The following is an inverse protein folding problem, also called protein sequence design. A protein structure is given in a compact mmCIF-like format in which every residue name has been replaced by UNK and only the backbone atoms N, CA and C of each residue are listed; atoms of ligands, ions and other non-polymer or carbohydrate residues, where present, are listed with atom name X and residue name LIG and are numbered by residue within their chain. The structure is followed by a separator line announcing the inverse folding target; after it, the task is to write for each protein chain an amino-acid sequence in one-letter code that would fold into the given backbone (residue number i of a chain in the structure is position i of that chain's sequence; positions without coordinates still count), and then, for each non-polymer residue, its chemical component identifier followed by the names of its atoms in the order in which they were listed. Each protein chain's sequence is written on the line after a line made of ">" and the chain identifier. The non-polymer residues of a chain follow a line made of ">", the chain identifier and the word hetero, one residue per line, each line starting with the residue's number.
data_IF_418572079593
#
_entry.id   IF_418572079593
#
_cell.length_a   1.000
_cell.length_b   1.000
_cell.length_c   1.000
_cell.angle_alpha   90.00
_cell.angle_beta   90.00
_cell.angle_gamma   90.00
#
_symmetry.space_group_name_H-M   'P 1'
#
loop_
_entity.id
_entity.type
_entity.pdbx_description
1 polymer ?
#
# COMPACT_ATOMS: atom_id res chain seq x y z
N UNK A 1 -9.52 5.06 11.71
CA UNK A 1 -10.12 4.30 10.67
C UNK A 1 -11.13 3.49 11.28
N UNK A 2 -11.96 2.60 10.53
CA UNK A 2 -13.22 2.40 11.00
C UNK A 2 -13.21 1.10 9.12
N UNK A 3 -13.60 0.17 9.29
CA UNK A 3 -14.52 -0.26 8.13
C UNK A 3 -16.10 -0.37 7.89
N UNK A 4 -15.93 0.26 6.68
CA UNK A 4 -17.15 0.63 6.43
C UNK A 4 -18.36 -0.58 5.73
N UNK A 5 -17.38 -1.51 4.98
CA UNK A 5 -17.99 -2.43 4.71
C UNK A 5 -17.22 -3.39 3.99
N UNK A 6 -17.42 -4.71 4.11
CA UNK A 6 -16.85 -5.94 3.03
C UNK A 6 -17.53 -6.32 2.82
N UNK A 7 -17.01 -7.39 1.12
CA UNK A 7 -17.80 -7.73 0.29
C UNK A 7 -17.04 -8.89 -0.53
N UNK A 8 -17.72 -10.03 -0.61
CA UNK A 8 -16.97 -11.09 -1.36
C UNK A 8 -17.58 -10.96 -2.72
N UNK A 9 -16.86 -10.35 -3.68
CA UNK A 9 -17.07 -10.26 -5.13
C UNK A 9 -17.40 -11.53 -6.41
N UNK A 10 -16.11 -12.11 -5.61
CA UNK A 10 -15.92 -13.40 -6.19
C UNK A 10 -15.03 -14.64 -4.94
N UNK A 11 -15.38 -15.47 -5.75
CA UNK A 11 -14.33 -16.84 -5.15
C UNK A 11 -13.06 -16.29 -4.56
N UNK A 12 -12.14 -15.91 -5.33
CA UNK A 12 -10.79 -15.09 -5.21
C UNK A 12 -10.65 -13.55 -4.92
N UNK A 13 -11.63 -12.85 -4.69
CA UNK A 13 -12.00 -11.77 -4.94
C UNK A 13 -12.65 -10.85 -3.49
N UNK A 14 -11.91 -10.37 -2.57
CA UNK A 14 -12.31 -9.60 -1.54
C UNK A 14 -12.30 -8.02 -1.90
N UNK A 15 -13.26 -7.88 -0.85
CA UNK A 15 -13.24 -5.53 -0.79
C UNK A 15 -13.34 -5.54 0.26
N UNK A 16 -12.43 -4.43 0.85
CA UNK A 16 -12.72 -4.07 2.32
C UNK A 16 -12.32 -2.18 1.58
N UNK A 17 -13.75 -1.78 2.11
CA UNK A 17 -14.00 -0.34 2.25
C UNK A 17 -13.55 0.08 3.78
N UNK A 18 -12.67 1.39 3.97
CA UNK A 18 -12.58 1.95 4.99
C UNK A 18 -12.43 3.54 4.92
N UNK A 19 -12.51 3.87 6.39
CA UNK A 19 -13.29 5.47 6.24
C UNK A 19 -12.07 5.86 7.04
N UNK A 20 -11.48 7.30 7.15
CA UNK A 20 -10.26 7.68 7.61
C UNK A 20 -10.97 9.22 8.13
N UNK A 21 -12.00 9.69 8.63
CA UNK A 21 -12.25 10.65 9.33
C UNK A 21 -11.13 11.29 10.10
N UNK A 22 -11.69 12.11 11.43
CA UNK A 22 -11.19 12.93 12.11
C UNK A 22 -10.44 11.93 12.96
N UNK A 23 -9.13 12.41 13.88
CA UNK A 23 -8.48 11.22 14.50
C UNK A 23 -8.57 11.30 15.62
N UNK A 24 -9.64 10.51 16.31
CA UNK A 24 -9.92 9.90 17.88
C UNK A 24 -8.48 9.32 18.38
N UNK A 25 -8.57 9.83 19.93
CA UNK A 25 -7.81 9.13 20.43
C UNK A 25 -6.81 7.97 19.97
N UNK A 26 -8.40 6.66 20.19
CA UNK A 26 -8.28 4.62 20.19
C UNK A 26 -7.66 5.36 18.46
N UNK A 27 -7.94 6.10 17.72
CA UNK A 27 -7.01 6.02 16.17
C UNK A 27 -5.61 6.42 16.30
N UNK A 28 -5.06 7.09 17.10
CA UNK A 28 -4.19 7.79 17.27
C UNK A 28 -2.92 6.94 18.28
N UNK A 29 -3.48 6.27 19.00
CA UNK A 29 -2.97 5.29 19.96
C UNK A 29 -2.78 4.11 19.18
N UNK A 30 -3.45 3.79 17.64
CA UNK A 30 -3.25 2.74 17.18
C UNK A 30 -1.80 2.95 16.26
N UNK A 31 -1.87 4.39 15.82
CA UNK A 31 -0.90 4.74 14.85
C UNK A 31 0.21 4.66 15.58
N UNK A 32 0.72 5.15 17.21
CA UNK A 32 1.38 4.89 18.04
C UNK A 32 2.04 3.63 18.20
N UNK A 33 0.85 2.59 18.74
CA UNK A 33 1.07 1.32 18.20
C UNK A 33 2.04 1.03 16.91
N UNK A 34 2.34 1.41 15.87
CA UNK A 34 2.34 0.69 14.39
C UNK A 34 3.15 1.28 13.91
N UNK A 35 3.69 2.60 14.15
CA UNK A 35 4.30 3.41 13.50
C UNK A 35 5.76 3.25 13.29
N UNK A 36 6.63 2.73 14.35
CA UNK A 36 8.02 2.34 14.29
C UNK A 36 7.82 0.77 13.78
N UNK A 37 7.03 0.25 13.91
CA UNK A 37 7.02 -0.94 13.10
C UNK A 37 6.86 -0.77 11.26
N UNK A 38 5.78 0.16 11.04
CA UNK A 38 5.84 0.37 9.90
C UNK A 38 6.81 0.93 9.18
N UNK A 39 7.19 1.92 9.82
CA UNK A 39 8.49 2.72 9.16
C UNK A 39 10.34 2.22 9.62
N UNK A 40 10.41 1.24 10.38
CA UNK A 40 11.18 0.59 10.35
C UNK A 40 11.65 -0.32 10.90
N UNK A 41 10.55 -0.79 10.75
CA UNK A 41 10.38 -2.80 11.42
C UNK A 41 10.43 -2.59 13.12
N UNK A 42 11.42 -3.95 13.13
CA UNK A 42 12.42 -4.32 14.75
C UNK A 42 13.30 -3.20 14.88
N UNK A 43 12.99 -2.22 15.17
CA UNK A 43 13.82 -0.90 15.65
C UNK A 43 13.39 -0.13 17.29
N UNK A 44 14.74 -0.03 17.85
CA UNK A 44 14.69 0.63 19.14
C UNK A 44 14.75 2.87 18.98
N UNK A 45 14.12 2.83 17.94
CA UNK A 45 13.80 4.28 17.92
C UNK A 45 12.18 4.65 18.41
N UNK A 46 12.17 5.65 18.94
CA UNK A 46 10.66 6.16 19.57
C UNK A 46 9.95 6.33 18.39
N UNK A 47 8.51 6.75 19.35
CA UNK A 47 7.73 7.24 18.35
C UNK A 47 7.99 8.62 18.00
N UNK A 48 8.16 9.70 18.87
CA UNK A 48 8.91 10.75 18.31
C UNK A 48 9.66 10.84 17.26
N UNK A 49 10.77 10.12 17.21
CA UNK A 49 12.27 10.14 16.13
C UNK A 49 11.58 9.49 14.68
N UNK A 50 10.41 8.89 14.81
CA UNK A 50 9.75 8.54 13.24
C UNK A 50 9.41 9.52 13.11
N UNK A 51 8.37 10.24 13.80
CA UNK A 51 7.51 11.38 13.86
C UNK A 51 8.73 12.47 13.12
N UNK A 52 9.73 12.98 14.09
CA UNK A 52 10.29 13.81 12.99
C UNK A 52 11.08 12.85 11.81
N UNK A 53 11.69 11.97 11.64
CA UNK A 53 11.64 11.27 10.17
C UNK A 53 10.90 11.28 9.61
N UNK A 54 9.34 11.15 9.68
CA UNK A 54 8.56 11.22 8.37
C UNK A 54 8.43 12.69 8.35
N UNK A 55 8.44 13.94 8.65
CA UNK A 55 8.13 14.95 8.61
C UNK A 55 9.56 15.19 7.52
N UNK A 56 10.67 14.81 8.13
CA UNK A 56 11.68 14.93 7.13
C UNK A 56 11.68 14.40 5.68
N UNK A 57 10.70 13.12 5.42
CA UNK A 57 10.49 12.78 4.41
C UNK A 57 9.48 13.30 3.88
N UNK A 58 8.37 13.81 4.51
CA UNK A 58 7.69 14.49 3.37
C UNK A 58 7.97 16.03 3.12
N UNK A 59 9.34 16.69 3.67
CA UNK A 59 9.85 17.63 3.51
C UNK A 59 9.71 18.28 2.00
N UNK A 60 10.01 19.18 1.40
CA UNK A 60 9.57 18.90 -0.20
C UNK A 60 9.34 18.11 -1.34
N UNK A 61 8.26 17.64 -0.66
CA UNK A 61 7.48 16.87 -1.64
C UNK A 61 6.53 17.53 -2.16
N UNK A 62 6.25 17.98 -3.22
CA UNK A 62 4.90 18.54 -3.64
C UNK A 62 3.55 17.47 -3.01
N UNK A 63 2.47 18.17 -3.34
CA UNK A 63 1.11 17.83 -2.54
C UNK A 63 0.65 16.26 -3.05
N UNK A 64 1.22 16.30 -4.29
CA UNK A 64 0.41 14.50 -5.11
C UNK A 64 1.23 13.70 -4.09
N UNK A 65 2.86 13.95 -4.15
CA UNK A 65 3.82 12.84 -3.24
C UNK A 65 3.31 12.88 -1.79
N UNK A 66 2.83 13.53 -1.08
CA UNK A 66 2.48 13.85 0.09
C UNK A 66 1.11 12.62 0.47
N UNK A 67 0.30 13.30 -0.44
CA UNK A 67 -0.85 12.21 -0.54
C UNK A 67 -0.72 10.74 -0.63
N UNK A 68 0.16 10.70 -1.75
CA UNK A 68 0.58 9.02 -1.80
C UNK A 68 1.34 8.26 -1.05
N UNK A 69 2.43 9.11 -0.30
CA UNK A 69 2.94 9.08 1.17
C UNK A 69 1.92 8.41 2.04
N UNK A 70 1.31 9.28 2.17
CA UNK A 70 0.11 9.12 3.83
C UNK A 70 -0.46 8.12 3.27
N UNK A 71 -1.02 8.33 2.01
CA UNK A 71 -1.79 6.75 1.47
C UNK A 71 -1.64 5.10 1.84
N UNK A 72 -0.48 5.42 1.40
CA UNK A 72 0.50 4.08 1.60
C UNK A 72 0.93 3.91 3.02
N UNK A 73 0.90 4.89 3.99
CA UNK A 73 0.81 4.53 5.47
C UNK A 73 0.29 4.47 5.91
N UNK A 74 -1.41 4.18 5.75
CA UNK A 74 -2.53 4.17 5.96
C UNK A 74 -3.30 2.65 5.56
N UNK A 75 -2.38 1.89 4.73
CA UNK A 75 -2.28 0.73 3.80
C UNK A 75 -1.70 -0.20 4.62
N UNK A 76 -0.75 0.18 4.87
CA UNK A 76 0.67 -0.38 6.02
C UNK A 76 -0.53 -0.98 7.84
N UNK A 77 -0.74 0.57 7.76
CA UNK A 77 -1.26 0.66 9.27
C UNK A 77 -2.73 -0.43 9.16
N UNK A 78 -3.29 -0.84 8.48
CA UNK A 78 -4.56 -1.14 8.36
C UNK A 78 -4.24 -2.71 7.89
N UNK A 79 -3.08 -3.52 7.05
CA UNK A 79 -3.21 -4.66 7.26
C UNK A 79 -1.87 -4.82 8.15
N UNK A 80 -1.03 -4.30 8.68
CA UNK A 80 -0.37 -4.61 10.17
C UNK A 80 -1.83 -5.19 11.10
N UNK A 81 -3.03 -4.33 11.58
CA UNK A 81 -4.17 -4.45 11.82
C UNK A 81 -5.07 -5.80 11.38
N UNK A 82 -4.72 -6.43 10.40
CA UNK A 82 -5.44 -7.41 9.80
C UNK A 82 -4.38 -8.97 9.65
N UNK A 83 -3.26 -9.21 10.34
CA UNK A 83 -1.94 -9.80 10.67
C UNK A 83 -1.08 -10.02 9.17
N UNK A 84 -0.76 -8.98 8.23
CA UNK A 84 -0.23 -9.39 7.92
C UNK A 84 1.07 -9.09 8.21
N UNK A 85 1.93 -9.82 8.08
CA UNK A 85 3.33 -9.67 8.15
C UNK A 85 4.11 -9.13 7.15
N UNK A 86 4.46 -7.46 7.57
CA UNK A 86 5.13 -6.78 6.52
C UNK A 86 6.30 -7.32 6.57
N UNK A 87 6.59 -7.57 5.00
CA UNK A 87 8.02 -7.75 4.84
C UNK A 87 9.08 -6.72 3.89
N UNK A 88 8.52 -5.32 4.36
CA UNK A 88 8.90 -4.52 3.47
C UNK A 88 9.03 -3.00 4.83
N UNK A 89 9.54 -1.91 4.42
CA UNK A 89 9.83 -0.92 5.33
C UNK A 89 9.14 0.46 4.83
N UNK A 90 8.06 1.06 5.22
CA UNK A 90 7.79 2.23 4.68
C UNK A 90 9.00 3.18 4.25
N UNK A 91 10.06 3.50 5.25
CA UNK A 91 11.39 4.00 4.37
C UNK A 91 12.12 3.61 3.63
N UNK A 92 12.47 4.17 2.31
CA UNK A 92 13.04 2.85 1.65
C UNK A 92 14.83 4.28 1.72
N UNK A 93 15.39 3.06 2.17
CA UNK A 93 17.17 3.50 2.45
C UNK A 93 17.63 4.17 0.84
N UNK A 94 16.87 4.07 0.08
CA UNK A 94 17.31 4.31 -1.71
C UNK A 94 16.42 5.51 -2.34
N UNK A 95 16.03 6.58 -0.86
CA UNK A 95 14.78 7.30 -2.03
C UNK A 95 15.32 8.28 -2.85
N UNK A 96 16.65 8.23 -3.27
CA UNK A 96 17.50 8.81 -4.59
C UNK A 96 18.02 7.80 -5.82
N UNK A 97 17.19 6.66 -5.39
CA UNK A 97 17.33 5.78 -6.93
C UNK A 97 15.88 5.27 -7.83
N UNK A 98 16.29 5.80 -8.69
CA UNK A 98 15.40 5.75 -9.65
C UNK A 98 14.65 4.06 -10.04
N UNK A 99 15.04 3.05 -8.96
CA UNK A 99 14.09 1.28 -9.20
C UNK A 99 13.04 1.20 -8.11
N UNK A 100 11.79 1.81 -8.36
CA UNK A 100 10.76 1.65 -8.15
C UNK A 100 10.45 0.01 -7.81
N UNK A 101 9.96 -0.11 -6.66
CA UNK A 101 9.46 -1.67 -6.26
C UNK A 101 8.02 -1.51 -6.18
N UNK A 102 7.41 -2.78 -5.51
CA UNK A 102 6.15 -2.45 -4.75
C UNK A 102 6.41 -1.59 -3.77
N UNK A 103 5.21 -0.95 -3.35
CA UNK A 103 4.38 -0.08 -2.28
C UNK A 103 4.88 -1.44 -1.29
N UNK A 104 3.88 -2.39 -1.41
CA UNK A 104 4.35 -3.39 -0.13
C UNK A 104 4.16 -4.68 -0.42
N UNK A 105 5.05 -5.28 0.13
CA UNK A 105 5.02 -6.51 0.34
C UNK A 105 4.92 -7.84 1.87
N UNK A 106 3.93 -8.36 1.57
CA UNK A 106 3.76 -9.09 2.99
C UNK A 106 3.61 -10.56 2.47
N UNK A 107 3.56 -10.91 3.90
CA UNK A 107 3.39 -12.57 4.44
C UNK A 107 2.16 -13.11 4.96
N UNK A 108 1.21 -13.55 4.32
CA UNK A 108 0.28 -14.22 5.46
C UNK A 108 0.00 -15.73 5.35
N UNK A 109 0.03 -16.41 5.93
CA UNK A 109 -0.48 -18.08 5.69
C UNK A 109 0.90 -18.57 5.17
N UNK A 110 2.18 -18.20 5.25
CA UNK A 110 3.02 -18.61 4.61
C UNK A 110 2.91 -18.17 3.06
N UNK A 111 1.95 -17.27 2.13
CA UNK A 111 1.75 -17.19 1.10
C UNK A 111 1.86 -15.55 1.00
N UNK A 112 2.72 -14.79 -0.03
CA UNK A 112 2.91 -14.23 -0.46
C UNK A 112 1.95 -13.10 -1.32
N UNK A 113 2.08 -12.01 -0.80
CA UNK A 113 0.81 -10.40 -0.97
C UNK A 113 1.39 -9.51 -1.36
N UNK A 114 1.20 -8.21 -2.31
CA UNK A 114 1.83 -7.40 -3.39
C UNK A 114 0.98 -6.78 -3.40
N UNK A 115 1.16 -5.25 -2.89
CA UNK A 115 0.54 -3.95 -2.57
C UNK A 115 0.86 -3.37 -3.73
N UNK A 116 -0.32 -2.26 -4.45
CA UNK A 116 0.25 -1.18 -5.30
C UNK A 116 -0.99 -0.74 -4.51
N UNK A 117 -0.43 1.19 -4.02
CA UNK A 117 -1.38 1.88 -3.87
C UNK A 117 -1.48 3.46 -4.74
N UNK A 118 -2.68 3.80 -5.09
CA UNK A 118 -3.45 5.21 -5.68
C UNK A 118 -3.69 5.74 -5.27
N UNK A 119 -3.41 6.87 -5.01
CA UNK A 119 -4.68 7.72 -4.34
C UNK A 119 -4.89 9.15 -5.59
N UNK A 120 -5.64 9.81 -4.96
CA UNK A 120 -6.37 11.26 -5.62
C UNK A 120 -7.21 12.01 -4.73
N UNK A 121 -7.37 13.00 -5.14
CA UNK A 121 -7.99 14.20 -4.63
C UNK A 121 -9.51 13.72 -5.20
N UNK A 122 -10.86 14.68 -3.95
CA UNK A 122 -12.21 14.54 -4.77
C UNK A 122 -12.39 15.68 -5.82
N UNK A 123 -11.64 16.39 -6.48
CA UNK A 123 -11.75 17.50 -7.30
C UNK A 123 -11.16 17.32 -8.57
N UNK A 124 -10.71 15.92 -8.57
CA UNK A 124 -9.92 15.10 -9.69
C UNK A 124 -10.64 14.86 -10.76
N UNK A 125 -10.75 15.31 -12.06
CA UNK A 125 -11.42 14.89 -12.97
C UNK A 125 -12.01 13.55 -13.28
N UNK A 126 -12.78 12.95 -13.29
CA UNK A 126 -13.17 11.53 -13.38
C UNK A 126 -12.54 10.59 -12.31
N UNK A 127 -12.41 10.89 -11.23
CA UNK A 127 -11.48 9.60 -10.14
C UNK A 127 -12.65 9.36 -9.68
N UNK A 128 -12.44 8.17 -9.05
CA UNK A 128 -12.65 7.26 -8.22
C UNK A 128 -12.32 5.90 -7.92
N UNK A 129 -12.87 5.25 -6.96
CA UNK A 129 -12.05 4.52 -6.67
C UNK A 129 -11.70 3.27 -7.44
N UNK A 130 -13.38 3.21 -8.09
CA UNK A 130 -12.86 1.99 -9.49
C UNK A 130 -11.52 2.32 -10.32
N UNK A 131 -11.42 3.54 -10.78
CA UNK A 131 -10.24 4.02 -11.54
C UNK A 131 -9.08 3.72 -10.73
N UNK A 132 -8.52 4.14 -9.32
CA UNK A 132 -7.28 4.01 -8.78
C UNK A 132 -7.56 2.76 -8.80
N UNK A 133 -8.48 1.52 -8.11
CA UNK A 133 -8.48 0.20 -7.80
C UNK A 133 -7.72 -0.16 -9.31
N UNK A 134 -7.91 -0.01 -10.46
CA UNK A 134 -7.68 -0.84 -12.04
C UNK A 134 -6.37 -0.24 -12.07
N UNK A 135 -6.06 1.06 -11.87
CA UNK A 135 -4.58 1.64 -11.68
C UNK A 135 -3.26 1.29 -11.14
N UNK A 136 -3.64 0.47 -9.88
CA UNK A 136 -3.03 -0.44 -9.04
C UNK A 136 -2.66 -1.16 -9.08
N UNK A 137 -3.95 -2.02 -10.03
CA UNK A 137 -3.97 -2.93 -10.31
C UNK A 137 -2.89 -3.54 -11.67
N UNK A 138 -3.34 -2.76 -12.74
CA UNK A 138 -2.58 -2.68 -13.94
C UNK A 138 -0.99 -2.63 -13.62
N UNK A 139 -0.82 -1.75 -12.69
CA UNK A 139 1.04 -1.26 -12.25
C UNK A 139 1.60 -2.30 -11.99
N UNK A 140 0.55 -3.11 -10.88
CA UNK A 140 1.30 -4.62 -10.46
C UNK A 140 1.06 -5.98 -11.30
N UNK A 141 0.57 -5.69 -12.53
CA UNK A 141 0.60 -6.19 -13.91
C UNK A 141 1.58 -6.16 -14.81
N UNK A 142 2.17 -5.11 -15.14
CA UNK A 142 3.22 -4.86 -15.47
C UNK A 142 4.30 -5.27 -15.04
N UNK A 143 4.66 -4.70 -13.07
CA UNK A 143 5.61 -5.09 -12.59
C UNK A 143 6.02 -6.55 -12.84
N UNK A 144 4.99 -7.43 -12.63
CA UNK A 144 5.25 -9.00 -13.03
C UNK A 144 5.32 -9.51 -14.42
N UNK A 145 4.63 -8.82 -15.20
CA UNK A 145 5.06 -9.20 -16.43
C UNK A 145 6.35 -8.73 -16.90
N UNK A 146 6.99 -7.97 -16.81
CA UNK A 146 8.46 -7.28 -17.17
C UNK A 146 7.68 -5.65 -18.17
N UNK A 147 6.56 -5.72 -18.30
CA UNK A 147 5.84 -4.68 -19.44
C UNK A 147 6.37 -2.88 -19.38
N UNK A 148 6.87 -2.84 -18.01
CA UNK A 148 6.44 -1.63 -17.23
C UNK A 148 7.19 -0.42 -18.57
N UNK A 149 6.72 0.04 -18.73
CA UNK A 149 6.96 0.88 -19.52
C UNK A 149 8.16 2.24 -19.67
N UNK A 150 8.35 2.12 -18.46
CA UNK A 150 9.04 2.91 -17.99
C UNK A 150 10.55 2.70 -17.08
N UNK A 151 11.14 1.52 -17.86
CA UNK A 151 12.11 1.22 -17.23
C UNK A 151 12.88 0.98 -16.09
N UNK A 152 11.67 0.47 -15.00
CA UNK A 152 12.03 0.83 -13.25
C UNK A 152 12.73 -0.25 -13.07
N UNK A 153 13.22 -1.12 -14.43
CA UNK A 153 14.29 -1.99 -13.40
C UNK A 153 13.44 -3.32 -12.92
N UNK A 154 14.05 -4.36 -12.27
CA UNK A 154 13.26 -5.46 -11.80
C UNK A 154 13.25 -5.16 -10.43
N UNK A 155 11.76 -4.83 -10.28
CA UNK A 155 10.97 -4.61 -9.07
C UNK A 155 11.04 -5.26 -7.88
N UNK A 156 11.63 -6.78 -7.91
CA UNK A 156 12.04 -7.77 -7.20
C UNK A 156 13.67 -7.42 -6.66
N UNK A 157 13.90 -6.38 -7.17
CA UNK A 157 15.07 -6.04 -6.46
C UNK A 157 15.06 -5.04 -4.79
N UNK A 158 14.45 -3.67 -5.00
CA UNK A 158 14.02 -3.83 -4.35
C UNK A 158 12.84 -4.67 -3.02
N UNK A 159 12.06 -5.12 -3.19
CA UNK A 159 11.46 -5.89 -2.73
C UNK A 159 12.44 -7.65 -1.78
N UNK A 160 13.20 -8.02 -2.79
CA UNK A 160 14.70 -8.40 -2.01
C UNK A 160 15.48 -7.59 -0.77
N UNK A 161 16.31 -6.62 -0.91
CA UNK A 161 16.42 -5.54 -0.42
C UNK A 161 15.62 -5.00 1.32
N UNK A 162 15.16 -4.67 0.67
CA UNK A 162 13.63 -4.77 2.05
C UNK A 162 13.08 -5.85 2.93
N UNK A 163 13.23 -7.30 2.04
CA UNK A 163 13.09 -8.56 2.69
C UNK A 163 14.43 -8.75 3.56
N UNK A 164 15.46 -8.32 3.05
CA UNK A 164 16.73 -8.99 3.74
C UNK A 164 17.14 -8.05 4.72
N UNK A 165 16.63 -6.75 5.29
CA UNK A 165 17.03 -6.23 5.97
C UNK A 165 16.29 -7.03 7.18
N UNK A 166 17.49 -6.54 8.40
CA UNK A 166 17.06 -7.40 9.76
C UNK A 166 16.30 -6.70 10.52
N UNK A 167 16.13 -5.53 10.38
CA UNK A 167 14.49 -5.01 11.24
C UNK A 167 13.32 -6.02 10.82
N UNK A 168 13.20 -6.22 9.60
CA UNK A 168 12.34 -6.17 8.74
C UNK A 168 12.12 -8.10 9.35
N UNK A 169 12.83 -8.63 9.83
CA UNK A 169 12.42 -10.03 10.34
C UNK A 169 11.60 -10.97 9.52
N UNK A 170 12.08 -10.90 8.03
CA UNK A 170 11.78 -11.34 7.19
C UNK A 170 11.92 -13.31 6.71
N UNK A 171 10.80 -14.03 6.76
CA UNK A 171 11.38 -15.40 6.84
C UNK A 171 12.23 -15.84 6.14
N UNK A 172 13.40 -16.27 5.69
CA UNK A 172 14.32 -17.19 5.14
C UNK A 172 13.72 -17.66 3.72
N UNK A 173 12.92 -18.61 3.84
CA UNK A 173 11.90 -19.74 3.13
C UNK A 173 11.85 -17.93 2.16
N UNK A 174 10.48 -16.66 2.47
CA UNK A 174 10.22 -15.74 1.60
C UNK A 174 11.13 -14.93 1.01
N UNK A 175 12.16 -14.41 1.39
CA UNK A 175 13.63 -13.75 1.20
C UNK A 175 14.27 -15.11 -0.16
N UNK A 176 14.53 -16.17 -0.02
CA UNK A 176 14.58 -16.91 -0.89
C UNK A 176 14.00 -17.60 -2.13
N UNK A 177 12.55 -16.80 -2.09
CA UNK A 177 11.33 -16.97 -3.31
C UNK A 177 11.83 -15.59 -3.75
N UNK A 178 11.60 -14.45 -3.24
CA UNK A 178 11.85 -13.40 -3.47
C UNK A 178 12.88 -13.60 -4.79
N UNK A 179 14.24 -13.68 -3.83
CA UNK A 179 15.22 -14.06 -4.84
C UNK A 179 15.37 -14.61 -5.80
N UNK A 180 14.62 -15.88 -6.12
CA UNK A 180 14.70 -16.75 -6.93
C UNK A 180 13.92 -16.01 -8.06
N UNK A 181 12.30 -15.40 -7.86
CA UNK A 181 11.85 -14.73 -8.41
C UNK A 181 12.55 -13.50 -9.36
N UNK A 182 13.31 -12.67 -8.31
CA UNK A 182 14.00 -11.95 -9.22
C UNK A 182 15.56 -11.92 -10.03
N UNK A 183 15.90 -13.52 -9.78
CA UNK A 183 16.82 -14.14 -10.93
C UNK A 183 16.34 -14.92 -11.85
N UNK A 184 14.76 -14.98 -12.07
CA UNK A 184 13.84 -15.28 -12.53
C UNK A 184 14.16 -14.21 -13.85
N UNK A 185 13.56 -12.88 -13.36
CA UNK A 185 13.13 -11.69 -14.07
C UNK A 185 14.32 -10.83 -14.41
N UNK A 186 15.47 -11.31 -14.31
CA UNK A 186 17.01 -10.77 -14.88
C UNK A 186 17.02 -11.58 -16.13
N UNK A 187 16.92 -13.41 -15.85
CA UNK A 187 16.71 -13.61 -16.95
C UNK A 187 15.21 -14.10 -18.51
N UNK A 188 14.72 -12.96 -18.10
CA UNK A 188 13.53 -12.23 -18.92
C UNK A 188 12.41 -13.65 -18.70
N UNK A 189 12.65 -14.49 -17.52
CA UNK A 189 11.30 -15.35 -17.25
C UNK A 189 10.67 -14.56 -16.44
N UNK A 190 9.21 -14.18 -17.12
CA UNK A 190 8.18 -13.22 -16.12
C UNK A 190 7.21 -14.08 -15.38
N UNK A 191 6.09 -13.34 -14.40
CA UNK A 191 5.66 -14.19 -13.50
C UNK A 191 4.06 -13.51 -14.21
N UNK A 192 3.11 -14.11 -13.73
CA UNK A 192 1.47 -13.16 -13.77
C UNK A 192 1.17 -13.01 -12.92
N UNK A 193 0.25 -12.16 -13.01
CA UNK A 193 -0.90 -11.48 -11.49
C UNK A 193 -1.67 -13.11 -11.35
N UNK A 194 -1.69 -14.10 -12.02
CA UNK A 194 -2.35 -15.12 -11.48
C UNK A 194 -1.11 -16.26 -10.47
N UNK A 195 -0.10 -15.76 -10.71
CA UNK A 195 0.74 -16.45 -9.55
C UNK A 195 0.50 -15.97 -7.84
N UNK A 196 0.10 -15.14 -7.76
CA UNK A 196 0.20 -14.41 -6.92
C UNK A 196 -0.83 -13.46 -5.97
N UNK A 197 -0.40 -13.70 -4.75
CA UNK A 197 -2.27 -12.64 -3.95
C UNK A 197 -1.81 -11.28 -4.07
N UNK A 198 -2.64 -10.40 -4.28
CA UNK A 198 -2.60 -9.23 -4.62
C UNK A 198 -3.22 -8.11 -4.18
N UNK A 199 -2.96 -6.82 -3.99
CA UNK A 199 -3.82 -6.28 -2.33
C UNK A 199 -3.83 -4.56 -3.80
N UNK A 200 -4.90 -4.54 -4.35
CA UNK A 200 -4.65 -3.15 -5.52
C UNK A 200 -5.52 -2.67 -4.59
N UNK A 201 -4.90 -1.31 -4.36
CA UNK A 201 -5.36 -0.08 -3.38
C UNK A 201 -5.83 1.36 -4.03
N UNK A 202 -6.54 1.62 -2.97
CA UNK A 202 -7.60 3.47 -3.88
C UNK A 202 -7.53 4.25 -2.42
N UNK A 203 -6.88 5.26 -2.65
CA UNK A 203 -7.19 5.93 -1.85
C UNK A 203 -7.52 7.57 -2.10
N UNK A 204 -8.93 7.93 -1.49
CA UNK A 204 -9.39 9.67 -2.44
C UNK A 204 -9.52 10.38 -1.18
N UNK A 205 -9.19 11.84 -0.93
CA UNK A 205 -8.86 12.52 -0.36
C UNK A 205 -9.72 14.23 -0.47
N UNK A 206 -10.87 13.86 0.75
CA UNK A 206 -11.90 14.93 0.54
C UNK A 206 -11.73 16.05 1.04
N UNK A 207 -10.63 17.05 1.78
CA UNK A 207 -10.13 18.35 1.82
C UNK A 207 -11.12 18.73 3.41
N UNK A 208 -11.38 17.56 4.06
CA UNK A 208 -12.07 18.54 5.03
C UNK A 208 -13.75 18.23 4.64
N UNK A 209 -14.44 17.62 3.56
CA UNK A 209 -15.38 17.51 3.49
C UNK A 209 -16.12 16.62 3.56
N UNK A 210 -16.02 15.58 5.15
CA UNK A 210 -16.74 14.40 4.28
C UNK A 210 -17.97 14.25 3.35
N UNK A 211 -18.48 13.02 2.66
CA UNK A 211 -19.35 12.56 1.56
C UNK A 211 -19.17 11.05 1.78
N UNK A 212 -20.54 9.97 1.62
CA UNK A 212 -19.72 9.17 1.50
C UNK A 212 -20.26 8.59 0.55
N UNK A 213 -20.57 9.60 -0.39
CA UNK A 213 -21.00 9.02 -1.83
C UNK A 213 -19.80 8.43 -2.48
N UNK A 214 -18.35 8.72 -2.10
CA UNK A 214 -17.20 7.93 -2.90
C UNK A 214 -17.34 6.70 -2.50
N UNK A 215 -17.55 5.71 -1.48
CA UNK A 215 -17.87 4.60 -0.65
C UNK A 215 -18.82 3.83 -1.53
N UNK A 216 -19.90 4.77 -1.52
CA UNK A 216 -21.71 4.57 -1.96
C UNK A 216 -21.64 3.93 -3.46
N UNK A 217 -20.78 5.06 -4.44
CA UNK A 217 -20.40 4.63 -5.98
C UNK A 217 -19.84 3.14 -5.78
N UNK A 218 -18.67 3.17 -5.24
CA UNK A 218 -17.85 1.80 -5.32
C UNK A 218 -18.79 1.15 -4.97
N UNK A 219 -19.42 0.93 -4.10
CA UNK A 219 -20.48 -0.29 -3.51
C UNK A 219 -21.29 -0.63 -5.18
N UNK A 220 -21.98 0.49 -5.86
CA UNK A 220 -22.55 0.47 -6.48
C UNK A 220 -21.98 -0.03 -7.70
N UNK A 221 -21.04 0.34 -8.09
CA UNK A 221 -20.00 -0.05 -9.38
C UNK A 221 -19.44 -1.27 -9.28
N UNK A 222 -19.52 -1.69 -7.78
CA UNK A 222 -18.47 -3.00 -7.72
C UNK A 222 -18.22 -4.00 -8.32
N UNK A 223 -18.98 -4.28 -9.20
CA UNK A 223 -19.07 -5.48 -10.72
C UNK A 223 -18.16 -5.39 -11.40
N UNK A 224 -17.92 -4.20 -11.69
CA UNK A 224 -16.81 -3.80 -12.75
C UNK A 224 -15.00 -3.77 -12.01
N UNK A 225 -14.95 -4.97 -10.88
CA UNK A 225 -13.72 -5.39 -10.82
C UNK A 225 -13.88 -6.65 -10.37
N UNK A 226 -14.56 -7.41 -10.78
CA UNK A 226 -15.53 -8.85 -11.22
C UNK A 226 -14.09 -9.27 -12.26
N UNK A 227 -13.72 -8.50 -13.24
CA UNK A 227 -12.45 -8.88 -14.08
C UNK A 227 -11.26 -8.55 -14.06
N UNK A 228 -10.89 -8.63 -12.73
CA UNK A 228 -9.63 -8.83 -12.28
C UNK A 228 -9.36 -9.70 -12.05
N UNK A 229 -7.52 -10.55 -12.33
CA UNK A 229 -7.26 -11.50 -12.47
C UNK A 229 -6.23 -11.80 -11.11
N UNK A 230 -6.23 -13.00 -10.47
CA UNK A 230 -4.92 -13.49 -9.47
C UNK A 230 -5.47 -14.38 -8.78
N UNK A 231 -4.32 -15.04 -7.75
CA UNK A 231 -4.43 -16.13 -6.92
C UNK A 231 -5.43 -15.87 -6.46
N UNK A 232 -5.36 -15.08 -5.44
CA UNK A 232 -6.50 -14.01 -4.25
C UNK A 232 -6.36 -12.14 -4.68
N UNK A 233 -7.34 -11.83 -4.62
CA UNK A 233 -7.34 -10.44 -5.02
C UNK A 233 -7.94 -9.63 -3.31
N UNK A 234 -7.43 -9.13 -2.67
CA UNK A 234 -7.70 -8.46 -1.97
C UNK A 234 -7.91 -7.26 -1.90
N UNK A 235 -9.00 -6.04 -2.18
CA UNK A 235 -8.82 -5.13 -2.80
C UNK A 235 -9.21 -4.16 -1.35
N UNK A 236 -8.73 -2.78 -0.91
CA UNK A 236 -8.32 -2.20 -0.31
C UNK A 236 -8.82 -0.56 -0.58
N UNK A 237 -10.21 -0.05 -0.20
CA UNK A 237 -10.42 1.01 -0.86
C UNK A 237 -10.30 2.02 0.89
N UNK A 238 -10.11 3.27 0.18
CA UNK A 238 -10.03 4.63 2.06
C UNK A 238 -10.69 5.61 1.25
N UNK A 239 -11.85 6.41 1.81
CA UNK A 239 -12.17 7.53 1.67
C UNK A 239 -11.76 7.78 3.01
N UNK A 240 -10.92 9.14 3.05
CA UNK A 240 -10.22 9.90 3.93
C UNK A 240 -10.34 11.26 3.77
N UNK A 241 -10.93 11.79 5.00
CA UNK A 241 -11.19 13.08 5.25
C UNK A 241 -10.80 14.18 4.82
N UNK A 242 -9.19 14.20 5.12
CA UNK A 242 -8.29 15.12 4.86
C UNK A 242 -6.68 14.36 5.31
N UNK A 243 -5.50 15.08 4.48
CA UNK A 243 -4.40 14.71 4.38
C UNK A 243 -3.63 15.43 5.87
N UNK A 244 -4.44 16.34 6.15
CA UNK A 244 -4.06 17.46 7.30
C UNK A 244 -4.22 16.96 8.82
N UNK A 245 -5.20 15.72 8.98
CA UNK A 245 -5.09 15.40 10.41
C UNK A 245 -4.01 14.66 10.81
N UNK A 246 -3.23 13.62 9.80
CA UNK A 246 -1.67 12.85 9.53
C UNK A 246 -0.92 13.93 9.72
N UNK A 247 -1.05 15.03 9.04
CA UNK A 247 0.08 16.30 9.01
C UNK A 247 0.13 16.82 10.61
N UNK A 248 -0.62 17.19 11.20
CA UNK A 248 -0.55 17.31 12.61
C UNK A 248 -0.53 16.78 13.76
N UNK A 249 -0.59 15.18 13.45
CA UNK A 249 -0.54 13.80 14.44
C UNK A 249 1.31 13.69 13.75
N UNK A 250 1.98 14.10 13.29
CA UNK A 250 3.06 14.26 12.94
C UNK A 250 4.33 15.86 13.10
N UNK A 251 3.23 16.63 13.22
CA UNK A 251 4.10 17.45 13.67
C UNK A 251 4.46 18.61 12.14
N UNK A 252 3.64 18.09 11.17
CA UNK A 252 4.07 19.26 9.93
C UNK A 252 3.12 19.77 9.60
#
# INVERSE_FOLDING_TARGET
>A
MKIFKKEILAHNIELSILHIENFDQKFLEKIDKSIVKICEGKSDSSCDEVKKRMVSFLKGKDEKKIHGSIAEFFLHLYLNSMKYKQDCLFFNLEENSVKKGFDGVYTKNNEIYLMESKSGRFDTKSISHISKIKESYTDLEKYLSGTSAKGLGNPWINAFSHANQISVRTKKSVRDKIKQIQRNFENNIFSSVNDFNIIPCSTIYLDGNWDEKWSNELIKNKHKLNGLCGKRIEIISITNLDVTNFKKYIGL
#
